data_IF_937674175706
#
_entry.id   IF_937674175706
#
_cell.length_a   1.000
_cell.length_b   1.000
_cell.length_c   1.000
_cell.angle_alpha   90.00
_cell.angle_beta   90.00
_cell.angle_gamma   90.00
#
_symmetry.space_group_name_H-M   'P 1'
#
loop_
_entity.id
_entity.type
_entity.pdbx_description
1 polymer ?
#
# COMPACT_ATOMS: atom_id res chain seq x y z
N UNK A 1 -8.43 -28.92 -6.00
CA UNK A 1 -7.77 -27.80 -6.01
C UNK A 1 -7.28 -28.23 -4.04
N UNK A 2 -5.54 -27.95 -4.16
CA UNK A 2 -5.14 -28.58 -3.27
C UNK A 2 -4.77 -26.74 -2.09
N UNK A 3 -4.75 -26.52 -0.94
CA UNK A 3 -4.50 -25.44 -0.24
C UNK A 3 -2.85 -25.81 0.30
N UNK A 4 -2.36 -25.14 0.73
CA UNK A 4 -1.24 -25.09 1.61
C UNK A 4 -1.09 -24.91 2.87
N UNK A 5 -2.48 -24.28 3.74
CA UNK A 5 -2.55 -24.72 4.96
C UNK A 5 -3.29 -25.83 5.25
N UNK A 6 -2.59 -26.04 7.00
CA UNK A 6 -3.07 -27.65 7.61
C UNK A 6 -4.25 -27.68 8.27
N UNK A 7 -4.76 -28.73 7.74
CA UNK A 7 -6.08 -29.22 7.96
C UNK A 7 -6.96 -28.70 6.97
N UNK A 8 -6.87 -27.89 5.87
CA UNK A 8 -7.45 -27.93 4.50
C UNK A 8 -8.73 -28.92 4.08
N UNK A 9 -8.24 -30.30 4.55
CA UNK A 9 -8.51 -31.33 3.92
C UNK A 9 -10.07 -31.78 4.75
N UNK A 10 -10.23 -30.77 5.69
CA UNK A 10 -11.42 -31.41 6.53
C UNK A 10 -11.95 -30.24 7.39
N UNK A 11 -11.17 -28.83 6.94
CA UNK A 11 -11.91 -27.59 6.93
C UNK A 11 -13.18 -27.27 6.47
N UNK A 12 -14.54 -28.28 6.78
CA UNK A 12 -15.62 -27.74 6.38
C UNK A 12 -16.61 -27.27 7.39
N UNK A 13 -16.63 -26.14 8.09
CA UNK A 13 -17.08 -25.65 8.87
C UNK A 13 -17.62 -24.17 8.51
N UNK A 14 -19.11 -23.80 8.91
CA UNK A 14 -19.87 -22.85 8.96
C UNK A 14 -19.77 -21.97 9.36
N UNK A 15 -19.47 -20.41 8.96
CA UNK A 15 -19.96 -19.41 9.87
C UNK A 15 -20.89 -19.75 10.80
N UNK A 16 -20.06 -18.84 12.37
CA UNK A 16 -21.53 -18.81 13.26
C UNK A 16 -22.41 -17.42 13.18
N UNK A 17 -22.35 -16.33 12.40
CA UNK A 17 -22.51 -14.99 12.72
C UNK A 17 -23.26 -14.83 11.09
N UNK A 18 -24.25 -14.54 10.75
CA UNK A 18 -24.87 -13.90 9.12
C UNK A 18 -24.18 -12.53 8.69
N UNK A 19 -23.42 -12.02 9.88
CA UNK A 19 -22.46 -11.31 8.63
C UNK A 19 -21.48 -11.68 7.61
N UNK A 20 -21.57 -13.22 8.09
CA UNK A 20 -19.92 -13.73 7.24
C UNK A 20 -20.58 -14.77 6.10
N UNK A 21 -22.14 -15.02 6.45
CA UNK A 21 -22.64 -15.94 5.23
C UNK A 21 -22.08 -16.63 4.07
N UNK A 22 -21.40 -15.13 3.74
CA UNK A 22 -20.74 -15.15 2.19
C UNK A 22 -19.84 -15.95 1.98
N UNK A 23 -18.86 -16.63 3.50
CA UNK A 23 -17.83 -16.95 3.75
C UNK A 23 -18.76 -18.79 3.35
N UNK A 24 -17.68 -19.38 2.48
CA UNK A 24 -18.58 -21.03 3.12
C UNK A 24 -17.87 -21.90 3.97
N UNK A 25 -16.59 -21.64 3.89
CA UNK A 25 -15.54 -22.61 4.86
C UNK A 25 -13.96 -22.30 5.15
N UNK A 26 -13.27 -22.49 5.76
CA UNK A 26 -11.95 -22.10 6.10
C UNK A 26 -11.11 -21.92 4.85
N UNK A 27 -11.53 -22.59 3.35
CA UNK A 27 -10.88 -22.42 2.38
C UNK A 27 -11.19 -21.24 1.59
N UNK A 28 -12.43 -20.68 1.60
CA UNK A 28 -13.17 -19.64 1.07
C UNK A 28 -12.52 -18.89 1.75
N UNK A 29 -12.08 -18.35 3.32
CA UNK A 29 -11.98 -17.71 4.05
C UNK A 29 -10.49 -17.39 3.62
N UNK A 30 -9.79 -18.80 3.31
CA UNK A 30 -8.11 -18.19 3.14
C UNK A 30 -7.97 -17.77 1.58
N UNK A 31 -8.95 -18.04 0.64
CA UNK A 31 -8.84 -17.44 -0.52
C UNK A 31 -8.81 -16.00 -0.70
N UNK A 32 -9.65 -15.59 0.04
CA UNK A 32 -10.08 -14.05 0.56
C UNK A 32 -9.44 -13.13 1.11
N UNK A 33 -8.68 -13.90 1.99
CA UNK A 33 -7.39 -13.46 3.43
C UNK A 33 -5.99 -13.31 1.85
N UNK A 34 -5.75 -14.41 1.13
CA UNK A 34 -4.40 -14.14 0.42
C UNK A 34 -4.71 -12.48 -0.60
N UNK A 35 -6.04 -11.86 -0.76
CA UNK A 35 -5.91 -10.51 -1.18
C UNK A 35 -6.44 -9.23 -0.15
N UNK A 36 -5.68 -9.77 0.75
CA UNK A 36 -5.88 -8.94 2.18
C UNK A 36 -4.34 -9.03 2.78
N UNK A 37 -3.88 -9.96 3.24
CA UNK A 37 -2.61 -9.97 3.79
C UNK A 37 -1.60 -9.30 3.28
N UNK A 38 -1.04 -7.77 3.92
CA UNK A 38 -0.11 -7.14 3.34
C UNK A 38 0.97 -6.65 4.33
N UNK A 39 1.99 -6.28 4.31
CA UNK A 39 3.09 -6.21 4.94
C UNK A 39 2.56 -5.30 6.14
N UNK A 40 1.55 -4.78 6.20
CA UNK A 40 0.99 -3.48 7.34
C UNK A 40 -0.22 -4.38 8.22
N UNK A 41 -0.48 -5.92 7.27
CA UNK A 41 -0.87 -6.74 8.37
C UNK A 41 -0.30 -7.54 9.20
N UNK A 42 1.21 -7.73 8.58
CA UNK A 42 1.85 -8.66 8.88
C UNK A 42 2.62 -7.80 10.43
N UNK A 43 3.10 -9.02 11.59
CA UNK A 43 3.77 -8.88 12.95
C UNK A 43 5.26 -7.92 12.86
N UNK A 44 4.73 -6.62 13.40
CA UNK A 44 6.03 -5.77 13.30
C UNK A 44 7.87 -6.34 13.06
N UNK A 45 7.36 -6.84 14.07
CA UNK A 45 9.04 -8.16 14.13
C UNK A 45 9.15 -8.54 12.91
N UNK A 46 8.47 -9.08 12.00
CA UNK A 46 8.63 -9.63 10.87
C UNK A 46 7.93 -9.05 9.70
N UNK A 47 7.86 -7.83 9.59
CA UNK A 47 7.73 -7.13 8.52
C UNK A 47 9.02 -7.27 7.72
N UNK A 48 9.63 -7.01 7.94
CA UNK A 48 10.99 -7.01 7.04
C UNK A 48 11.29 -8.22 6.31
N UNK A 49 11.05 -9.69 6.80
CA UNK A 49 10.76 -10.87 6.10
C UNK A 49 9.85 -11.04 5.05
N UNK A 50 8.82 -10.72 5.45
CA UNK A 50 7.22 -10.34 4.34
C UNK A 50 7.27 -10.19 2.74
N UNK A 51 6.66 -10.75 2.11
CA UNK A 51 7.27 -10.50 0.57
C UNK A 51 6.13 -11.29 -0.14
N UNK A 52 6.05 -11.11 -0.95
CA UNK A 52 4.76 -11.38 -1.67
C UNK A 52 4.49 -12.75 -2.22
N UNK A 53 6.02 -13.73 -1.78
CA UNK A 53 6.37 -15.26 -2.34
C UNK A 53 5.95 -15.91 -0.73
N UNK A 54 5.54 -15.55 0.12
CA UNK A 54 5.31 -15.80 1.53
C UNK A 54 4.72 -14.37 2.45
N UNK A 55 3.27 -14.81 1.94
CA UNK A 55 2.21 -13.58 2.56
C UNK A 55 1.29 -13.96 4.00
N UNK A 56 1.04 -14.98 4.43
CA UNK A 56 1.26 -15.39 5.59
C UNK A 56 1.96 -15.44 6.78
N UNK A 57 3.19 -14.43 6.56
CA UNK A 57 4.34 -15.02 7.37
C UNK A 57 3.92 -13.41 8.27
N UNK A 58 3.95 -13.85 9.59
CA UNK A 58 3.07 -13.23 10.82
C UNK A 58 1.92 -12.56 10.95
N UNK A 59 1.08 -13.27 10.09
CA UNK A 59 -0.62 -12.95 10.41
C UNK A 59 -1.15 -13.53 11.01
N UNK A 60 -0.53 -14.98 11.91
CA UNK A 60 -1.00 -16.07 12.37
C UNK A 60 -2.04 -15.93 13.46
N UNK A 61 -1.42 -15.12 14.52
CA UNK A 61 -2.47 -14.57 15.82
C UNK A 61 -3.89 -13.84 15.20
N UNK A 62 -3.43 -12.16 14.14
CA UNK A 62 -4.94 -11.56 14.35
C UNK A 62 -5.90 -12.48 12.84
N UNK A 63 -5.10 -13.42 12.44
CA UNK A 63 -5.82 -14.57 11.21
C UNK A 63 -6.37 -15.24 12.02
N UNK A 64 -5.96 -15.93 13.09
CA UNK A 64 -6.67 -16.87 14.16
C UNK A 64 -8.02 -16.29 14.97
N UNK A 65 -7.99 -14.84 15.14
CA UNK A 65 -8.91 -14.62 16.25
C UNK A 65 -9.95 -13.98 14.96
N UNK A 66 -10.11 -13.98 13.61
CA UNK A 66 -10.64 -13.42 12.88
C UNK A 66 -11.44 -14.92 12.71
N UNK A 67 -10.63 -16.05 12.08
CA UNK A 67 -11.35 -17.28 12.26
C UNK A 67 -12.21 -17.73 12.95
N UNK A 68 -11.80 -17.09 14.17
CA UNK A 68 -12.49 -17.33 15.77
C UNK A 68 -14.10 -17.27 15.47
N UNK A 69 -13.77 -15.07 15.10
CA UNK A 69 -15.46 -14.67 15.38
C UNK A 69 -16.04 -15.10 14.27
N UNK A 70 -15.23 -16.02 13.04
CA UNK A 70 -16.07 -16.40 11.56
C UNK A 70 -16.56 -18.02 12.50
N UNK A 71 -16.03 -18.60 12.60
CA UNK A 71 -16.55 -20.15 12.26
C UNK A 71 -17.00 -20.31 14.44
N UNK A 72 -16.07 -19.58 15.20
CA UNK A 72 -16.08 -19.82 16.34
C UNK A 72 -15.01 -20.80 17.06
N UNK A 73 -15.51 -21.51 17.96
CA UNK A 73 -14.19 -22.32 18.51
C UNK A 73 -13.13 -21.62 19.37
N UNK A 74 -11.81 -22.74 19.58
CA UNK A 74 -10.92 -22.06 20.38
C UNK A 74 -9.75 -21.72 19.57
N UNK A 75 -8.74 -20.64 20.26
CA UNK A 75 -7.33 -20.78 19.72
C UNK A 75 -6.42 -20.88 20.44
N UNK A 76 -5.57 -21.98 19.45
CA UNK A 76 -4.40 -22.28 20.17
C UNK A 76 -2.95 -22.21 19.86
N UNK A 77 -1.82 -22.29 20.62
CA UNK A 77 -0.66 -21.82 20.34
C UNK A 77 0.57 -22.86 20.00
N UNK A 78 0.94 -23.11 19.15
CA UNK A 78 2.46 -23.89 19.11
C UNK A 78 3.20 -22.78 19.35
N UNK A 79 3.96 -23.08 20.87
CA UNK A 79 5.22 -22.41 20.80
C UNK A 79 6.44 -22.24 19.84
N UNK A 80 7.01 -21.02 19.96
CA UNK A 80 8.45 -21.02 18.83
C UNK A 80 9.58 -20.42 19.51
N UNK A 81 10.22 -20.77 18.53
CA UNK A 81 12.04 -19.89 19.26
C UNK A 81 11.61 -18.72 19.39
N UNK A 82 11.93 -18.01 21.13
CA UNK A 82 11.62 -17.01 21.37
C UNK A 82 11.00 -16.55 21.84
N UNK A 83 10.00 -17.71 22.57
CA UNK A 83 9.06 -17.73 23.61
C UNK A 83 7.81 -16.98 22.76
N UNK A 84 7.20 -16.88 21.33
CA UNK A 84 6.30 -16.58 20.96
C UNK A 84 5.34 -17.81 20.85
N UNK A 85 3.78 -17.73 20.54
CA UNK A 85 3.39 -18.50 19.75
C UNK A 85 2.19 -18.35 18.49
N UNK A 86 2.54 -19.12 17.64
CA UNK A 86 2.10 -19.49 16.35
C UNK A 86 0.45 -19.88 16.46
N UNK A 87 -0.35 -19.29 16.02
CA UNK A 87 -2.03 -19.44 16.14
C UNK A 87 -2.56 -20.05 15.06
N UNK A 88 -3.38 -20.98 15.76
CA UNK A 88 -4.43 -21.90 15.12
C UNK A 88 -5.88 -21.58 15.37
N UNK A 89 -6.50 -22.45 14.60
CA UNK A 89 -8.27 -22.80 14.92
C UNK A 89 -8.41 -24.14 15.76
N UNK A 90 -9.11 -24.54 16.47
CA UNK A 90 -9.98 -25.85 16.88
C UNK A 90 -11.70 -25.66 16.97
N UNK A 91 -12.30 -26.37 15.95
CA UNK A 91 -13.47 -25.91 16.09
C UNK A 91 -14.21 -27.14 15.90
N UNK A 92 -14.71 -27.39 17.43
CA UNK A 92 -15.44 -29.46 17.50
C UNK A 92 -13.70 -29.76 17.17
N UNK A 93 -14.10 -31.04 15.68
CA UNK A 93 -12.24 -32.33 15.62
C UNK A 93 -11.83 -31.53 14.15
N UNK A 94 -12.19 -30.43 14.57
CA UNK A 94 -11.52 -29.42 12.88
C UNK A 94 -10.26 -28.70 13.53
N UNK A 95 -9.34 -29.16 12.98
CA UNK A 95 -8.18 -28.37 13.19
C UNK A 95 -7.55 -27.31 12.19
N UNK A 96 -7.06 -26.56 12.05
CA UNK A 96 -7.11 -25.68 10.98
C UNK A 96 -5.91 -24.38 10.95
N UNK A 97 -5.04 -23.83 10.31
CA UNK A 97 -4.45 -22.86 10.11
C UNK A 97 -3.88 -22.61 9.08
N UNK A 98 -5.03 -21.50 8.66
CA UNK A 98 -4.84 -21.14 7.78
C UNK A 98 -3.20 -19.90 7.07
N UNK A 99 -2.18 -20.10 8.39
CA UNK A 99 -1.06 -19.67 8.24
C UNK A 99 0.41 -20.16 8.07
N UNK A 100 -0.06 -21.60 8.05
CA UNK A 100 0.68 -22.73 8.39
C UNK A 100 1.85 -22.54 7.11
N UNK A 101 1.55 -22.02 6.25
CA UNK A 101 2.37 -22.27 5.00
C UNK A 101 3.94 -21.05 4.93
N UNK A 102 3.68 -20.19 5.81
CA UNK A 102 4.99 -19.06 6.50
C UNK A 102 6.29 -20.05 7.15
N UNK A 103 5.96 -21.53 7.49
CA UNK A 103 7.07 -22.51 7.84
C UNK A 103 7.73 -22.87 6.33
N UNK A 104 7.35 -23.46 5.03
CA UNK A 104 7.33 -23.85 3.98
C UNK A 104 7.22 -25.12 4.85
N UNK A 105 8.47 -25.89 4.41
CA UNK A 105 8.59 -27.75 4.90
C UNK A 105 8.39 -27.93 6.18
N UNK A 106 8.78 -26.90 7.05
CA UNK A 106 8.08 -27.20 8.42
C UNK A 106 7.15 -27.65 9.25
N UNK A 107 6.86 -28.95 9.68
CA UNK A 107 5.89 -29.71 10.34
C UNK A 107 5.90 -29.32 11.55
N UNK A 108 5.13 -28.21 11.87
CA UNK A 108 4.45 -28.14 13.42
C UNK A 108 2.93 -28.72 14.15
N UNK A 109 3.39 -29.28 15.26
CA UNK A 109 2.41 -30.25 16.14
C UNK A 109 1.74 -29.33 16.45
N UNK A 110 0.29 -29.81 15.78
CA UNK A 110 -1.24 -29.00 16.36
C UNK A 110 -1.99 -30.15 17.66
N UNK A 111 -1.14 -30.81 18.37
CA UNK A 111 -1.74 -31.57 19.93
C UNK A 111 -0.82 -31.09 20.81
N UNK A 112 -1.86 -30.71 22.22
CA UNK A 112 -1.14 -30.47 23.45
C UNK A 112 -0.77 -29.19 23.64
N UNK A 113 -1.33 -28.12 22.83
CA UNK A 113 -0.72 -26.90 22.73
C UNK A 113 -1.56 -26.31 23.94
N UNK A 114 -1.03 -25.07 24.68
CA UNK A 114 -1.75 -24.30 25.01
C UNK A 114 -2.86 -23.07 24.80
N UNK A 115 -4.52 -23.39 25.04
CA UNK A 115 -4.84 -22.19 24.67
C UNK A 115 -4.40 -20.99 24.89
N UNK A 116 -4.91 -19.63 23.90
CA UNK A 116 -4.16 -18.77 23.42
C UNK A 116 -5.55 -17.45 24.01
N UNK A 117 -5.22 -16.56 24.67
CA UNK A 117 -6.27 -15.41 24.73
C UNK A 117 -6.27 -14.08 23.93
N UNK A 118 -7.54 -14.27 23.35
CA UNK A 118 -7.92 -12.62 22.79
C UNK A 118 -7.26 -11.40 23.57
N UNK A 119 -7.70 -11.29 24.67
CA UNK A 119 -7.09 -10.21 25.34
C UNK A 119 -5.64 -10.15 25.54
N UNK A 120 -5.12 -11.00 26.20
CA UNK A 120 -3.78 -10.82 26.29
C UNK A 120 -2.99 -10.77 24.81
N UNK A 121 -3.50 -11.39 23.89
CA UNK A 121 -3.04 -10.76 22.51
C UNK A 121 -3.38 -9.41 22.06
N UNK A 122 -4.54 -8.99 22.06
CA UNK A 122 -5.21 -7.43 21.82
C UNK A 122 -4.52 -6.41 23.14
N UNK A 123 -4.36 -6.70 24.42
CA UNK A 123 -3.71 -5.83 24.91
C UNK A 123 -2.44 -5.07 24.39
N UNK A 124 -1.49 -5.47 23.51
CA UNK A 124 -1.15 -4.81 22.83
C UNK A 124 -1.94 -4.12 21.75
N UNK A 125 -1.42 -2.59 21.44
CA UNK A 125 -2.54 -1.94 20.31
C UNK A 125 -2.10 -2.09 19.12
N UNK A 126 -0.95 -2.17 18.33
CA UNK A 126 -0.36 -3.00 17.43
C UNK A 126 -1.22 -4.01 16.63
N UNK A 127 -1.70 -4.93 17.65
CA UNK A 127 -1.70 -6.23 16.90
C UNK A 127 -3.70 -6.15 16.74
N UNK A 128 -4.22 -5.49 17.82
CA UNK A 128 -5.75 -4.95 17.83
C UNK A 128 -5.85 -4.31 16.39
N UNK A 129 -5.06 -3.04 15.79
CA UNK A 129 -5.10 -2.26 14.77
C UNK A 129 -4.81 -2.89 13.63
N UNK A 130 -3.95 -4.14 13.75
CA UNK A 130 -3.55 -5.33 12.67
C UNK A 130 -5.24 -6.26 12.68
N UNK A 131 -5.76 -6.39 13.61
CA UNK A 131 -7.06 -7.15 13.78
C UNK A 131 -8.27 -6.44 13.54
N UNK A 132 -8.08 -5.33 13.44
CA UNK A 132 -8.99 -4.39 13.71
C UNK A 132 -9.13 -4.15 11.53
N UNK A 133 -8.25 -4.06 11.08
CA UNK A 133 -7.82 -3.62 9.77
C UNK A 133 -8.23 -5.26 9.13
N UNK A 134 -7.56 -6.29 9.48
CA UNK A 134 -7.90 -7.55 8.65
C UNK A 134 -9.65 -7.49 8.88
N UNK A 135 -10.10 -7.70 9.50
CA UNK A 135 -11.39 -7.86 9.66
C UNK A 135 -12.81 -6.75 9.06
N UNK A 136 -12.25 -5.37 9.02
CA UNK A 136 -12.80 -4.08 8.08
C UNK A 136 -12.27 -4.65 6.64
N UNK A 137 -11.29 -5.21 6.27
CA UNK A 137 -10.98 -5.62 4.72
C UNK A 137 -11.67 -6.44 4.34
N UNK A 138 -11.63 -7.67 5.22
CA UNK A 138 -12.55 -9.07 4.68
C UNK A 138 -13.90 -8.47 4.73
N UNK A 139 -14.43 -7.59 5.28
CA UNK A 139 -16.20 -7.03 5.18
C UNK A 139 -16.39 -6.25 4.38
N UNK A 140 -14.97 -5.50 3.66
CA UNK A 140 -15.84 -4.69 2.79
C UNK A 140 -15.71 -5.93 1.29
N UNK A 141 -14.44 -6.82 1.70
CA UNK A 141 -14.54 -7.88 0.52
C UNK A 141 -15.84 -8.69 0.25
N UNK A 142 -16.49 -9.21 1.56
CA UNK A 142 -17.80 -9.70 1.86
C UNK A 142 -19.12 -8.98 1.15
N UNK A 143 -19.00 -8.00 0.78
CA UNK A 143 -20.24 -7.40 0.81
C UNK A 143 -20.62 -7.19 -0.66
N UNK A 144 -19.67 -7.48 -1.28
CA UNK A 144 -19.48 -8.00 -2.96
C UNK A 144 -20.35 -6.79 -3.62
N UNK A 145 -20.09 -5.45 -2.58
CA UNK A 145 -21.07 -4.33 -3.15
C UNK A 145 -20.29 -3.32 -2.25
N UNK A 146 -19.56 -2.48 -3.97
CA UNK A 146 -19.55 -1.02 -3.44
C UNK A 146 -20.43 -0.71 -2.52
N UNK A 147 -20.22 -0.24 -1.49
CA UNK A 147 -21.72 0.21 -0.40
C UNK A 147 -22.36 0.81 -1.19
N UNK A 148 -23.73 0.88 -0.96
CA UNK A 148 -24.43 2.50 -1.17
C UNK A 148 -23.17 3.75 -1.13
N UNK A 149 -22.43 4.37 -0.03
CA UNK A 149 -21.67 4.94 0.04
C UNK A 149 -20.66 4.96 -1.03
N UNK A 150 -19.94 3.93 -1.46
CA UNK A 150 -18.96 3.69 -2.38
C UNK A 150 -19.53 4.03 -4.07
N UNK A 151 -21.20 3.55 -4.36
CA UNK A 151 -21.88 3.97 -5.70
C UNK A 151 -21.84 5.90 -5.72
N UNK A 152 -22.55 6.23 -4.31
CA UNK A 152 -22.52 7.68 -4.18
C UNK A 152 -21.30 8.34 -4.10
N UNK A 153 -20.40 7.55 -3.56
CA UNK A 153 -19.06 8.64 -3.88
C UNK A 153 -18.19 8.70 -5.15
N UNK A 154 -18.47 7.52 -6.13
CA UNK A 154 -17.95 8.14 -7.20
C UNK A 154 -18.85 8.80 -8.41
N UNK A 155 -20.11 9.10 -7.86
CA UNK A 155 -21.33 9.71 -8.75
C UNK A 155 -20.56 11.03 -9.40
N UNK A 156 -19.81 11.67 -9.15
CA UNK A 156 -19.36 12.94 -9.56
C UNK A 156 -18.28 13.16 -10.18
N UNK A 157 -17.55 11.60 -10.02
CA UNK A 157 -16.17 11.54 -10.74
C UNK A 157 -16.63 10.64 -12.44
N UNK A 158 -18.33 9.95 -12.27
CA UNK A 158 -18.24 9.28 -13.24
C UNK A 158 -19.03 10.23 -14.10
N UNK A 159 -19.58 11.49 -13.47
CA UNK A 159 -20.21 12.05 -14.73
C UNK A 159 -19.18 12.75 -15.92
N UNK A 160 -17.56 12.93 -15.02
CA UNK A 160 -16.71 13.51 -15.54
C UNK A 160 -16.03 12.49 -16.66
N UNK A 161 -16.11 11.39 -16.06
CA UNK A 161 -14.60 10.44 -16.59
C UNK A 161 -15.62 9.38 -17.38
N UNK A 162 -16.90 9.25 -17.10
CA UNK A 162 -17.97 8.22 -17.32
C UNK A 162 -18.10 7.03 -17.01
N UNK A 163 -19.02 6.04 -16.56
CA UNK A 163 -18.50 4.55 -16.39
C UNK A 163 -17.40 3.69 -16.66
N UNK A 164 -17.32 3.91 -17.49
CA UNK A 164 -15.64 3.17 -18.42
C UNK A 164 -14.65 3.83 -18.48
N UNK A 165 -14.43 4.90 -17.29
CA UNK A 165 -13.32 5.29 -17.10
C UNK A 165 -13.23 5.15 -15.26
N UNK A 166 -14.11 5.55 -14.84
CA UNK A 166 -14.41 4.56 -13.44
C UNK A 166 -13.93 3.32 -13.24
N UNK A 167 -14.44 2.38 -14.73
CA UNK A 167 -14.04 1.13 -14.09
C UNK A 167 -12.83 0.57 -14.33
N UNK A 168 -12.08 1.45 -15.04
CA UNK A 168 -10.55 1.51 -15.80
C UNK A 168 -9.71 1.73 -14.32
N UNK A 169 -10.46 3.10 -13.76
CA UNK A 169 -9.65 3.17 -12.28
C UNK A 169 -9.52 2.33 -11.31
N UNK A 170 -10.57 1.17 -11.49
CA UNK A 170 -11.21 0.43 -10.49
C UNK A 170 -10.40 -1.09 -10.56
N UNK A 171 -9.59 -0.97 -11.79
CA UNK A 171 -9.47 -1.88 -11.90
C UNK A 171 -7.65 -1.86 -12.37
N UNK A 172 -7.23 -0.75 -12.10
CA UNK A 172 -5.69 -0.16 -12.21
C UNK A 172 -5.22 -0.64 -11.01
N UNK A 173 -3.66 -1.15 -11.59
CA UNK A 173 -2.72 -1.12 -9.79
C UNK A 173 -1.72 -0.13 -10.26
N UNK A 174 -1.30 0.82 -9.20
CA UNK A 174 -0.69 1.69 -9.08
C UNK A 174 0.47 1.89 -8.40
N UNK A 175 1.75 1.92 -8.71
CA UNK A 175 2.88 1.85 -7.80
C UNK A 175 3.46 3.87 -7.46
N UNK A 176 3.31 3.81 -6.21
CA UNK A 176 3.87 5.33 -5.72
C UNK A 176 5.16 4.76 -4.90
N UNK A 177 6.01 4.96 -5.67
CA UNK A 177 7.62 5.70 -4.82
C UNK A 177 7.49 7.30 -3.97
N UNK A 178 7.76 7.20 -3.11
CA UNK A 178 7.32 7.73 -2.09
C UNK A 178 6.57 8.58 -1.35
N UNK A 179 6.26 9.03 -0.39
CA UNK A 179 5.16 9.43 0.78
C UNK A 179 5.33 10.93 1.35
N UNK A 180 6.12 11.44 0.47
CA UNK A 180 6.50 12.71 1.12
C UNK A 180 5.61 14.09 0.96
N UNK A 181 5.91 15.22 0.70
CA UNK A 181 4.95 16.62 0.26
C UNK A 181 4.36 16.42 -0.66
N UNK A 182 4.68 15.43 -1.72
CA UNK A 182 3.78 15.19 -3.12
C UNK A 182 3.44 14.03 -3.08
N UNK A 183 3.92 13.30 -2.55
CA UNK A 183 3.15 11.38 -3.07
C UNK A 183 2.12 11.39 -1.70
N UNK A 184 2.24 11.73 -0.86
CA UNK A 184 0.34 11.48 0.00
C UNK A 184 -0.20 12.16 -0.94
N UNK A 185 -0.44 13.54 -1.54
CA UNK A 185 -1.25 13.95 -1.84
C UNK A 185 -1.73 13.36 -3.42
N UNK A 186 -0.82 12.65 -3.79
CA UNK A 186 -0.97 11.52 -4.99
C UNK A 186 -1.75 10.96 -4.74
N UNK A 187 -1.21 9.59 -3.57
CA UNK A 187 -2.13 8.56 -2.95
C UNK A 187 -3.56 9.21 -2.59
N UNK A 188 -3.77 10.26 -1.91
CA UNK A 188 -4.88 11.30 -1.42
C UNK A 188 -6.10 11.43 -2.95
N UNK A 189 -5.68 11.71 -3.29
CA UNK A 189 -6.18 12.19 -4.83
C UNK A 189 -6.83 10.99 -6.00
N UNK A 190 -5.76 10.08 -6.06
CA UNK A 190 -5.75 8.69 -7.16
C UNK A 190 -7.23 7.94 -6.10
N UNK A 191 -6.88 8.09 -4.46
CA UNK A 191 -7.68 7.11 -4.02
C UNK A 191 -9.11 7.69 -3.77
N UNK A 192 -9.56 9.09 -3.97
CA UNK A 192 -10.51 9.90 -4.37
C UNK A 192 -11.19 9.39 -5.52
N UNK A 193 -10.57 9.46 -6.61
CA UNK A 193 -10.90 9.49 -8.25
C UNK A 193 -11.07 8.12 -8.16
N UNK A 194 -11.19 6.89 -7.11
CA UNK A 194 -11.88 5.17 -7.51
C UNK A 194 -10.33 4.55 -8.20
N UNK A 195 -9.31 4.69 -7.74
CA UNK A 195 -8.43 3.45 -8.24
C UNK A 195 -8.63 2.28 -7.33
N UNK A 196 -8.35 0.71 -7.95
CA UNK A 196 -8.59 -0.17 -7.12
C UNK A 196 -7.66 -0.56 -6.54
N UNK A 197 -6.06 -0.65 -6.98
CA UNK A 197 -5.14 -1.26 -6.04
C UNK A 197 -3.81 -0.06 -5.81
N UNK A 198 -3.38 0.03 -4.79
CA UNK A 198 -1.84 0.80 -4.93
C UNK A 198 -0.89 0.40 -3.90
N UNK A 199 0.53 0.21 -4.65
CA UNK A 199 1.51 -0.11 -4.08
C UNK A 199 2.09 0.96 -3.57
N UNK A 200 2.35 1.68 -2.25
CA UNK A 200 3.02 2.63 -1.25
C UNK A 200 4.46 2.22 -1.04
N UNK A 201 5.39 3.06 -1.50
CA UNK A 201 6.80 2.17 -1.01
C UNK A 201 7.48 3.67 -0.77
N UNK A 202 7.83 3.60 0.92
CA UNK A 202 8.68 5.04 1.28
C UNK A 202 9.38 3.81 2.76
N UNK A 203 9.94 4.45 3.08
CA UNK A 203 11.06 4.32 4.45
C UNK A 203 11.10 5.10 5.74
N UNK A 204 10.39 6.05 5.19
CA UNK A 204 10.52 7.28 6.20
C UNK A 204 9.47 7.22 7.64
N UNK A 205 10.14 7.45 8.65
CA UNK A 205 8.72 7.80 9.83
C UNK A 205 8.72 9.26 9.69
N UNK A 206 6.99 9.33 10.20
CA UNK A 206 6.86 10.81 10.50
C UNK A 206 7.90 11.59 11.08
N UNK A 207 8.15 13.11 10.75
CA UNK A 207 8.89 13.75 11.84
C UNK A 207 8.01 15.12 12.01
N UNK A 208 8.82 15.90 13.54
CA UNK A 208 7.65 17.45 13.42
C UNK A 208 8.23 17.93 12.29
N UNK A 209 9.34 18.11 11.48
CA UNK A 209 9.49 18.92 10.05
C UNK A 209 8.33 18.49 9.12
N UNK A 210 8.10 17.22 9.11
CA UNK A 210 7.05 17.11 8.17
C UNK A 210 5.29 17.91 7.80
N UNK A 211 5.48 18.33 9.29
CA UNK A 211 3.83 19.04 9.23
C UNK A 211 3.69 19.95 8.72
N UNK A 212 4.28 20.65 8.31
CA UNK A 212 4.22 21.92 7.30
C UNK A 212 3.58 21.75 6.22
N UNK A 213 3.81 20.17 5.66
CA UNK A 213 3.57 19.77 3.86
C UNK A 213 3.11 18.39 3.48
N UNK A 214 2.80 17.52 4.59
CA UNK A 214 2.63 16.45 4.13
C UNK A 214 1.34 16.00 4.91
N UNK A 215 0.38 15.27 4.36
CA UNK A 215 -1.17 15.16 4.45
C UNK A 215 -1.14 14.08 5.86
N UNK A 216 -0.01 13.48 5.85
CA UNK A 216 -0.08 12.76 7.39
C UNK A 216 0.62 12.82 8.37
N UNK A 217 1.04 13.79 8.17
CA UNK A 217 1.93 14.70 9.76
C UNK A 217 1.43 15.37 10.15
N UNK A 218 1.07 14.93 11.54
CA UNK A 218 0.00 15.92 12.59
C UNK A 218 0.83 15.68 14.11
N UNK A 219 0.58 16.18 14.77
CA UNK A 219 1.07 15.68 16.16
C UNK A 219 1.30 14.73 16.63
N UNK A 220 0.07 13.99 16.44
CA UNK A 220 -0.29 12.78 16.49
C UNK A 220 0.24 11.47 16.12
N UNK A 221 1.32 11.38 14.97
CA UNK A 221 1.48 10.67 13.97
C UNK A 221 3.17 10.71 13.63
N UNK A 222 3.55 11.57 14.92
CA UNK A 222 5.33 11.34 15.13
C UNK A 222 5.65 10.10 15.32
N UNK A 223 6.82 9.58 14.58
CA UNK A 223 7.38 8.49 14.84
C UNK A 223 6.71 7.69 14.30
N UNK A 224 5.41 7.25 13.47
CA UNK A 224 4.96 6.39 12.57
C UNK A 224 5.62 6.71 11.18
N UNK A 225 5.35 5.06 10.59
CA UNK A 225 5.53 4.91 9.41
C UNK A 225 4.48 5.66 8.33
N UNK A 226 5.19 6.09 7.39
CA UNK A 226 4.46 6.99 6.05
C UNK A 226 3.61 5.92 5.78
N UNK A 227 4.29 4.66 5.09
CA UNK A 227 3.52 3.84 4.78
C UNK A 227 2.09 3.29 5.48
N UNK A 228 2.45 2.83 6.90
CA UNK A 228 1.43 2.44 7.58
C UNK A 228 -0.18 3.56 7.83
N UNK A 229 0.44 4.81 8.05
CA UNK A 229 0.06 6.18 8.11
C UNK A 229 -1.34 6.21 6.67
N UNK A 230 -0.57 6.06 5.80
CA UNK A 230 -1.14 6.55 4.25
C UNK A 230 -2.09 5.28 4.38
N UNK A 231 -1.86 3.74 4.54
CA UNK A 231 -2.93 2.76 4.28
C UNK A 231 -4.17 2.76 5.68
N UNK A 232 -3.54 3.76 6.35
CA UNK A 232 -5.08 3.37 7.16
C UNK A 232 -5.54 4.60 6.71
N UNK A 233 -5.52 5.37 6.40
CA UNK A 233 -5.82 7.18 5.46
C UNK A 233 -6.75 6.63 4.04
N UNK A 234 -5.80 5.60 3.51
CA UNK A 234 -6.47 4.63 2.51
C UNK A 234 -7.99 4.41 2.85
N UNK A 235 -8.27 3.63 3.49
CA UNK A 235 -8.94 2.68 4.05
C UNK A 235 -9.59 3.21 4.77
N UNK A 236 -9.78 4.33 5.77
CA UNK A 236 -10.52 5.14 5.86
C UNK A 236 -11.36 6.11 4.88
N UNK A 237 -11.18 6.56 3.52
CA UNK A 237 -11.72 6.85 2.10
C UNK A 237 -12.28 5.70 1.83
N UNK A 238 -11.77 5.14 1.51
CA UNK A 238 -12.08 3.81 0.63
C UNK A 238 -11.67 2.35 0.82
N UNK A 239 -12.31 1.39 1.82
CA UNK A 239 -12.24 0.59 2.82
C UNK A 239 -11.58 -0.72 1.32
N UNK A 240 -12.23 -0.63 0.27
CA UNK A 240 -12.15 -1.65 -0.82
C UNK A 240 -10.96 -1.47 -1.48
N UNK A 241 -9.94 -0.36 -1.36
CA UNK A 241 -9.22 -0.38 -2.43
C UNK A 241 -7.55 -1.89 -1.38
N UNK A 242 -7.79 -1.95 -2.69
CA UNK A 242 -6.39 -3.06 -2.03
C UNK A 242 -4.95 -2.53 -2.19
N UNK A 243 -4.42 -2.11 -0.80
CA UNK A 243 -3.07 -1.74 -0.67
C UNK A 243 -2.37 -2.32 -0.23
N UNK A 244 -0.97 -2.42 -0.88
CA UNK A 244 0.18 -3.18 -0.59
C UNK A 244 1.44 -2.05 0.35
N UNK A 245 2.21 -1.95 1.20
CA UNK A 245 2.46 -1.17 1.99
C UNK A 245 4.41 -1.42 1.66
N UNK A 246 5.08 -1.16 1.46
CA UNK A 246 6.51 -1.84 1.45
C UNK A 246 7.61 -0.50 2.18
N UNK A 247 7.68 -0.52 3.24
CA UNK A 247 8.96 0.13 4.47
C UNK A 247 9.84 0.15 3.96
N UNK A 248 10.50 0.48 2.58
CA UNK A 248 11.74 -0.21 2.22
C UNK A 248 12.62 1.69 1.21
N UNK A 249 13.49 1.55 1.57
CA UNK A 249 14.35 2.81 1.13
C UNK A 249 14.77 1.94 -0.21
N UNK A 250 14.52 2.76 -1.43
CA UNK A 250 14.85 1.90 -2.94
C UNK A 250 16.27 2.59 -3.54
N UNK A 251 16.75 1.61 -3.79
CA UNK A 251 17.99 1.51 -4.40
C UNK A 251 18.39 0.93 -5.55
N UNK A 252 19.43 1.42 -6.68
CA UNK A 252 19.46 0.58 -8.38
C UNK A 252 19.43 -1.28 -7.30
N UNK A 253 20.23 -2.01 -6.33
CA UNK A 253 20.72 -2.90 -5.76
C UNK A 253 18.87 -3.75 -5.41
N UNK A 254 18.25 -2.95 -4.91
CA UNK A 254 16.54 -3.91 -4.91
C UNK A 254 15.77 -3.26 -5.40
N UNK A 255 15.64 -2.89 -6.45
CA UNK A 255 14.70 -2.73 -7.49
C UNK A 255 13.74 -3.51 -8.12
N UNK A 256 15.01 -4.52 -8.01
CA UNK A 256 14.26 -6.05 -8.94
C UNK A 256 13.49 -6.83 -7.89
N UNK A 257 13.17 -6.67 -6.37
CA UNK A 257 12.32 -6.34 -5.99
C UNK A 257 10.70 -6.78 -6.16
N UNK A 258 10.65 -5.11 -7.30
CA UNK A 258 9.49 -4.32 -7.71
C UNK A 258 9.40 -4.75 -8.94
N UNK A 259 8.41 -6.24 -9.81
CA UNK A 259 8.39 -6.50 -10.81
C UNK A 259 7.69 -5.04 -11.44
N UNK A 260 8.26 -4.54 -12.39
CA UNK A 260 7.30 -3.15 -12.74
C UNK A 260 6.10 -3.27 -13.64
N UNK A 261 6.22 -4.42 -13.99
CA UNK A 261 5.00 -4.94 -15.33
C UNK A 261 3.98 -5.55 -14.31
N UNK A 262 3.46 -5.94 -13.31
CA UNK A 262 2.88 -5.89 -12.14
C UNK A 262 1.55 -4.74 -12.54
N UNK A 263 2.51 -3.39 -12.16
CA UNK A 263 1.78 -2.08 -12.63
C UNK A 263 1.14 -1.66 -13.87
N UNK A 264 0.24 -0.45 -13.97
CA UNK A 264 -0.27 -0.11 -14.60
C UNK A 264 0.08 1.48 -14.63
N UNK A 265 0.65 2.04 -14.09
CA UNK A 265 1.57 3.01 -13.53
C UNK A 265 2.34 3.14 -12.62
N UNK A 266 3.74 3.58 -12.87
CA UNK A 266 4.41 4.38 -11.80
C UNK A 266 4.64 5.69 -11.51
N UNK A 267 4.11 5.75 -10.65
CA UNK A 267 4.56 7.66 -10.09
C UNK A 267 5.75 7.04 -9.08
N UNK A 268 7.19 8.49 -9.41
CA UNK A 268 8.30 8.38 -8.76
C UNK A 268 8.06 9.84 -8.16
N UNK A 269 8.19 9.75 -6.79
CA UNK A 269 7.71 11.29 -6.01
C UNK A 269 8.80 11.17 -4.94
N UNK A 270 10.33 10.35 -5.16
CA UNK A 270 11.32 10.70 -4.21
C UNK A 270 12.33 11.68 -4.48
N UNK A 271 13.07 12.20 -3.93
CA UNK A 271 13.85 13.30 -4.19
C UNK A 271 15.59 12.63 -4.62
N UNK A 272 15.97 11.49 -4.12
CA UNK A 272 17.18 10.75 -4.35
C UNK A 272 17.27 10.46 -5.67
N UNK A 273 18.43 11.00 -6.00
CA UNK A 273 19.13 10.99 -7.81
C UNK A 273 18.67 9.33 -8.46
N UNK A 274 19.57 8.85 -7.61
CA UNK A 274 19.79 7.32 -8.08
C UNK A 274 18.75 6.57 -7.84
N UNK A 275 17.78 6.71 -6.73
CA UNK A 275 16.40 6.21 -6.37
C UNK A 275 16.07 6.31 -7.65
N UNK A 276 15.95 7.27 -8.45
CA UNK A 276 14.88 7.98 -9.47
C UNK A 276 15.10 7.15 -10.95
N UNK A 277 16.18 7.37 -11.06
CA UNK A 277 17.07 6.60 -12.38
C UNK A 277 16.45 5.00 -12.18
N UNK A 278 16.75 4.24 -11.19
CA UNK A 278 16.11 3.00 -11.12
C UNK A 278 15.06 2.71 -11.28
N UNK A 279 14.23 3.46 -10.26
CA UNK A 279 12.69 3.19 -11.22
C UNK A 279 12.58 3.72 -12.54
N UNK A 280 12.88 4.62 -13.12
CA UNK A 280 12.75 5.17 -14.51
C UNK A 280 13.06 4.02 -15.25
N UNK A 281 14.88 3.62 -15.04
CA UNK A 281 15.38 2.21 -15.88
C UNK A 281 14.54 1.04 -15.53
N UNK A 282 14.05 0.44 -14.22
CA UNK A 282 13.06 -0.77 -14.58
C UNK A 282 11.58 -0.55 -15.33
N UNK A 283 11.09 0.93 -15.25
CA UNK A 283 9.62 1.02 -15.58
C UNK A 283 9.85 0.60 -17.07
N UNK A 284 11.06 1.23 -17.48
CA UNK A 284 11.42 1.57 -19.27
C UNK A 284 11.38 0.23 -19.70
N UNK A 285 12.40 -0.77 -19.23
CA UNK A 285 12.43 -1.58 -19.43
C UNK A 285 11.84 -2.89 -19.33
N UNK A 286 10.65 -2.69 -18.65
CA UNK A 286 9.09 -3.46 -18.84
C UNK A 286 8.24 -3.14 -19.27
N UNK A 287 8.43 -1.33 -20.00
CA UNK A 287 7.40 -1.22 -21.07
C UNK A 287 6.54 -0.88 -20.04
N UNK A 288 6.20 0.17 -18.65
CA UNK A 288 5.49 0.49 -17.79
C UNK A 288 5.27 2.09 -17.90
N UNK A 289 4.23 2.49 -17.89
CA UNK A 289 4.03 3.98 -17.80
C UNK A 289 4.27 4.72 -16.24
N UNK A 290 5.76 5.74 -16.89
CA UNK A 290 5.65 6.14 -15.22
C UNK A 290 5.90 7.80 -15.61
N UNK A 291 5.15 8.17 -14.49
CA UNK A 291 5.59 10.04 -14.28
C UNK A 291 6.40 10.20 -13.19
N UNK A 292 7.45 11.10 -13.08
CA UNK A 292 8.19 11.59 -12.35
C UNK A 292 8.42 13.39 -11.49
N UNK A 293 8.08 13.18 -10.40
CA UNK A 293 8.39 14.59 -10.12
C UNK A 293 9.93 14.93 -9.89
N UNK A 294 9.69 16.47 -10.08
CA UNK A 294 11.16 17.20 -9.83
C UNK A 294 11.06 18.06 -8.72
N UNK A 295 12.02 18.93 -8.63
CA UNK A 295 11.77 19.62 -7.52
C UNK A 295 11.27 20.56 -7.32
N UNK A 296 9.98 20.32 -6.13
CA UNK A 296 9.10 21.75 -5.54
C UNK A 296 9.51 22.30 -4.53
N UNK A 297 10.50 21.92 -3.67
CA UNK A 297 11.11 23.03 -2.44
C UNK A 297 11.84 24.14 -3.08
N UNK A 298 12.17 24.95 -1.99
CA UNK A 298 12.47 26.61 -2.17
C UNK A 298 10.88 27.18 -3.25
N UNK A 299 10.09 26.89 -3.59
CA UNK A 299 9.23 27.36 -4.01
C UNK A 299 7.60 28.28 -3.98
N UNK A 300 7.19 29.26 -4.22
CA UNK A 300 6.05 30.03 -3.67
C UNK A 300 4.91 29.78 -4.83
N UNK A 301 4.73 29.24 -5.90
CA UNK A 301 3.76 29.52 -6.85
C UNK A 301 3.62 28.45 -7.50
N UNK A 302 2.42 27.68 -6.95
CA UNK A 302 2.31 26.69 -7.38
C UNK A 302 1.84 26.26 -9.01
N UNK A 303 1.23 27.37 -9.57
CA UNK A 303 0.36 28.34 -10.86
C UNK A 303 1.74 27.80 -11.83
N UNK A 304 2.67 27.93 -11.59
CA UNK A 304 4.06 27.47 -12.51
C UNK A 304 4.51 26.14 -12.97
N UNK A 305 3.54 25.09 -11.72
CA UNK A 305 4.12 24.06 -11.86
C UNK A 305 3.30 23.36 -13.27
N UNK A 306 4.02 22.54 -13.97
CA UNK A 306 3.81 21.93 -15.44
C UNK A 306 3.94 20.52 -15.61
N UNK A 307 3.09 20.10 -16.70
CA UNK A 307 3.61 18.78 -16.85
C UNK A 307 4.47 18.30 -18.28
N UNK A 308 5.56 18.01 -18.70
CA UNK A 308 6.24 17.89 -19.68
C UNK A 308 7.48 16.75 -19.94
N UNK A 309 8.06 16.83 -21.18
CA UNK A 309 8.81 15.59 -21.29
C UNK A 309 10.17 16.21 -20.54
N UNK A 310 11.28 15.44 -19.78
CA UNK A 310 12.04 15.61 -19.24
C UNK A 310 13.20 16.59 -20.07
N UNK A 311 13.06 16.28 -21.59
CA UNK A 311 14.42 17.17 -22.13
C UNK A 311 13.63 18.71 -22.30
N UNK A 312 12.27 18.81 -22.26
CA UNK A 312 11.73 20.46 -22.19
C UNK A 312 11.68 20.83 -21.53
N UNK A 313 12.06 20.75 -19.96
CA UNK A 313 12.39 21.29 -18.55
C UNK A 313 13.18 22.22 -18.79
N UNK A 314 12.78 23.40 -17.82
CA UNK A 314 13.74 24.05 -17.43
C UNK A 314 13.87 24.85 -16.50
N UNK A 315 14.77 25.94 -15.56
CA UNK A 315 14.96 26.04 -14.36
C UNK A 315 14.63 24.99 -13.05
N UNK A 316 14.27 24.13 -12.91
CA UNK A 316 14.53 23.40 -12.29
C UNK A 316 15.73 22.57 -12.21
N UNK A 317 16.58 22.38 -11.20
CA UNK A 317 17.75 22.22 -10.59
C UNK A 317 18.20 20.45 -10.72
N UNK A 318 16.95 19.78 -10.63
CA UNK A 318 16.81 18.39 -10.08
C UNK A 318 16.72 17.88 -11.77
N UNK A 319 15.70 18.44 -12.32
CA UNK A 319 15.47 18.03 -14.06
C UNK A 319 16.85 18.74 -14.58
N UNK A 320 17.63 19.10 -14.44
CA UNK A 320 19.03 19.64 -14.95
C UNK A 320 19.35 18.47 -14.72
N UNK A 321 19.38 17.76 -13.71
CA UNK A 321 21.01 16.69 -13.28
C UNK A 321 19.93 15.67 -14.09
N UNK A 322 18.73 15.20 -14.26
CA UNK A 322 17.89 14.08 -14.93
C UNK A 322 18.13 13.86 -15.74
N UNK A 323 18.05 15.18 -16.83
CA UNK A 323 18.47 15.23 -18.65
C UNK A 323 19.52 14.69 -19.01
N UNK A 324 20.39 15.13 -18.07
CA UNK A 324 22.29 14.48 -18.16
C UNK A 324 22.31 13.16 -17.89
N UNK A 325 21.34 12.97 -16.56
CA UNK A 325 22.10 11.11 -16.08
C UNK A 325 21.11 10.56 -17.17
N UNK A 326 19.51 11.02 -16.97
CA UNK A 326 19.11 9.91 -18.87
C UNK A 326 19.61 9.97 -19.86
N UNK A 327 20.12 11.04 -20.47
CA UNK A 327 20.82 11.09 -21.94
C UNK A 327 21.57 9.77 -21.42
N UNK A 328 22.59 9.77 -20.84
CA UNK A 328 23.76 8.60 -20.18
C UNK A 328 23.24 7.39 -20.42
N UNK A 329 22.22 7.23 -20.04
CA UNK A 329 21.13 5.42 -20.43
C UNK A 329 20.50 5.54 -21.25
N UNK A 330 20.35 6.33 -21.89
CA UNK A 330 19.78 6.20 -23.49
C UNK A 330 18.29 5.87 -23.26
N UNK A 331 18.03 6.69 -22.29
CA UNK A 331 16.41 7.28 -21.79
C UNK A 331 16.07 8.52 -22.81
N UNK A 332 14.91 7.65 -24.03
CA UNK A 332 14.72 9.38 -24.76
C UNK A 332 13.15 10.03 -24.59
N UNK A 333 12.58 9.66 -23.67
CA UNK A 333 11.78 10.47 -23.06
C UNK A 333 11.28 10.47 -21.39
N UNK A 334 10.61 11.16 -20.47
CA UNK A 334 10.26 10.70 -19.72
C UNK A 334 8.96 12.04 -18.91
N UNK A 335 7.86 11.67 -18.67
CA UNK A 335 7.20 12.59 -18.11
C UNK A 335 7.55 13.08 -17.11
N UNK A 336 7.35 14.16 -16.93
CA UNK A 336 7.89 14.95 -15.41
C UNK A 336 6.71 15.96 -14.86
N UNK A 337 6.51 16.12 -13.96
CA UNK A 337 6.11 17.16 -13.02
C UNK A 337 7.74 18.07 -12.78
N UNK A 338 7.51 19.21 -13.43
CA UNK A 338 8.44 20.26 -12.87
C UNK A 338 7.75 21.45 -12.58
N UNK A 339 8.31 22.92 -11.70
CA UNK A 339 8.28 24.57 -11.93
C UNK A 339 8.97 24.69 -12.63
N UNK A 340 8.25 25.52 -13.65
CA UNK A 340 8.91 27.11 -14.38
C UNK A 340 9.60 28.18 -13.00
N UNK A 341 9.13 28.37 -12.39
CA UNK A 341 9.61 29.00 -10.94
C UNK A 341 11.07 29.08 -10.82
N UNK A 342 11.84 30.13 -10.73
CA UNK A 342 13.03 29.91 -9.95
C UNK A 342 13.27 29.92 -8.44
N UNK A 343 13.74 28.51 -7.72
CA UNK A 343 13.87 28.47 -6.56
C UNK A 343 14.74 29.56 -5.61
N UNK A 344 13.76 30.06 -4.84
CA UNK A 344 14.35 30.66 -3.62
C UNK A 344 15.29 30.38 -2.97
N UNK A 345 16.75 31.05 -3.16
CA UNK A 345 17.86 30.26 -2.73
C UNK A 345 17.58 30.91 -1.15
N UNK A 346 17.23 30.26 0.09
CA UNK A 346 17.72 30.76 1.31
C UNK A 346 19.13 30.46 1.80
N UNK A 347 19.75 30.91 2.16
CA UNK A 347 21.46 31.89 2.61
C UNK A 347 21.89 29.66 3.61
N UNK A 348 20.34 29.32 3.37
CA UNK A 348 20.91 27.84 4.42
C UNK A 348 21.04 27.03 3.41
N UNK A 349 21.68 25.56 3.76
CA UNK A 349 21.59 24.19 3.37
C UNK A 349 20.03 23.73 2.93
N UNK A 350 19.41 24.12 3.76
CA UNK A 350 18.42 23.21 4.21
C UNK A 350 17.05 23.58 3.12
N UNK A 351 16.77 23.15 2.47
CA UNK A 351 15.57 22.80 1.36
C UNK A 351 14.10 23.47 2.14
N UNK A 352 13.78 24.72 2.19
CA UNK A 352 12.28 25.29 2.46
C UNK A 352 11.23 24.82 1.17
N UNK A 353 9.88 24.85 2.40
CA UNK A 353 9.31 24.33 1.81
C UNK A 353 7.78 24.59 2.64
N UNK A 354 6.78 24.80 1.32
CA UNK A 354 5.46 25.50 1.69
C UNK A 354 4.18 24.72 1.81
N UNK A 355 2.86 24.73 2.49
CA UNK A 355 1.80 23.92 2.09
C UNK A 355 1.36 24.04 1.31
N UNK A 356 1.66 24.38 0.11
CA UNK A 356 0.36 24.37 -0.93
C UNK A 356 1.21 24.01 -2.34
N UNK A 357 2.64 24.18 -2.55
CA UNK A 357 3.73 23.73 -3.28
C UNK A 357 3.67 22.48 -3.83
N UNK A 358 4.29 21.66 -3.29
CA UNK A 358 4.60 20.60 -2.91
C UNK A 358 2.87 19.53 -2.94
N UNK A 359 1.62 20.06 -2.29
CA UNK A 359 0.64 19.22 -2.37
C UNK A 359 -0.13 19.54 -4.07
N UNK A 360 0.10 20.77 -4.40
CA UNK A 360 -0.49 21.06 -5.78
C UNK A 360 0.40 20.21 -6.54
N UNK A 361 1.44 20.03 -6.58
CA UNK A 361 2.52 19.28 -7.78
C UNK A 361 1.77 17.79 -7.33
N UNK A 362 1.48 16.96 -5.93
CA UNK A 362 0.66 16.08 -5.76
C UNK A 362 -0.68 15.85 -6.73
N UNK A 363 -1.51 16.95 -6.66
CA UNK A 363 -2.69 16.86 -7.14
C UNK A 363 -2.99 16.87 -8.75
N UNK A 364 -1.58 17.22 -9.41
CA UNK A 364 -1.56 17.48 -10.88
C UNK A 364 -0.95 16.41 -11.32
N UNK A 365 -0.19 15.77 -10.60
CA UNK A 365 0.21 13.83 -10.80
C UNK A 365 -0.70 13.29 -10.97
N UNK A 366 -1.36 12.79 -9.72
CA UNK A 366 -2.48 12.17 -9.62
C UNK A 366 -4.06 12.50 -11.14
N UNK A 367 -3.83 13.72 -11.06
CA UNK A 367 -4.63 14.18 -12.21
C UNK A 367 -4.27 13.52 -13.84
N UNK A 368 -3.40 13.88 -14.13
CA UNK A 368 -2.22 13.53 -15.34
C UNK A 368 -2.78 11.75 -15.23
N UNK A 369 -2.19 10.65 -14.51
CA UNK A 369 -2.25 9.49 -14.03
C UNK A 369 -3.55 8.95 -14.56
N UNK A 370 -4.59 9.87 -13.83
CA UNK A 370 -6.17 9.77 -14.40
C UNK A 370 -6.50 9.72 -15.69
N UNK A 371 -6.22 10.87 -16.13
CA UNK A 371 -6.21 11.27 -17.66
C UNK A 371 -5.65 10.48 -18.73
N UNK A 372 -4.82 9.66 -18.01
CA UNK A 372 -3.69 8.13 -19.17
C UNK A 372 -4.38 7.46 -19.51
N UNK A 373 -4.87 6.82 -17.60
CA UNK A 373 -5.35 5.39 -17.52
C UNK A 373 -6.84 5.29 -17.86
N UNK A 374 -7.47 6.91 -17.85
CA UNK A 374 -8.80 6.66 -18.36
C UNK A 374 -8.92 6.91 -19.86
N UNK A 375 -7.95 7.89 -20.56
CA UNK A 375 -7.87 8.35 -22.24
C UNK A 375 -8.89 9.68 -22.19
N UNK A 376 -9.40 10.20 -21.41
CA UNK A 376 -9.74 11.37 -20.71
C UNK A 376 -8.71 12.48 -21.72
N UNK A 377 -8.60 12.84 -22.91
CA UNK A 377 -7.62 14.03 -22.96
C UNK A 377 -8.21 15.51 -23.12
#
# INVERSE_FOLDING_TARGET
MSYKFYGWETANIKPVDDVYKDIKDPRDLYDRLCNIWCEYSCAPRLRGEWSRSNITLGQCSVTAFLAQDIFGGEVYGVRRPGGNYHCYNVVGDVVFDLTSEQFGDERLSYSNNPRQSREEHFSKEEKRFRYIFLKEQLLAHLEGSVSQVDEHRLERTERLLGAAGVERLKNSHIALFGLGGVGGYVCEALVRSGIGQIDLIDHDLVTPSNINRQIIATEKTIGRRKTDLMCERIHDIAPAVRVNTFFKFVLPENISDFRMSDYDYVIDAIDTVSAKLAIIEAAKREGVNIISSMGTGNKLHPELLRISDIYKTRVCPLARVMRRELKKRGVDSLKVLYSEEEPINPSDEVIGSVSFVPPAAGLMLAAEVVRDLTGCM
#
